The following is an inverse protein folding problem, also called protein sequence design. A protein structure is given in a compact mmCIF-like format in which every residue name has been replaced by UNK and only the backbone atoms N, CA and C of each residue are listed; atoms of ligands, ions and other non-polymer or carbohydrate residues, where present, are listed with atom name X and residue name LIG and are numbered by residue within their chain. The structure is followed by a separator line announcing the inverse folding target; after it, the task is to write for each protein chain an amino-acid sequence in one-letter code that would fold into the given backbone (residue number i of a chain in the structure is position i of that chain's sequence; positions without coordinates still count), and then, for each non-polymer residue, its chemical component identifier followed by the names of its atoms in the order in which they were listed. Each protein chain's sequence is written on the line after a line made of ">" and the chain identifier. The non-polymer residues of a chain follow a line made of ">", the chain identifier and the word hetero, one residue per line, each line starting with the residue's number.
data_IF_301833738613
#
_entry.id   IF_301833738613
#
_cell.length_a   1.000
_cell.length_b   1.000
_cell.length_c   1.000
_cell.angle_alpha   90.00
_cell.angle_beta   90.00
_cell.angle_gamma   90.00
#
_symmetry.space_group_name_H-M   'P 1'
#
loop_
_entity.id
_entity.type
_entity.pdbx_description
1 polymer ?
#
# COMPACT_ATOMS: atom_id res chain seq x y z
N UNK A 1 18.74 2.00 13.01
CA UNK A 1 18.42 2.48 11.25
C UNK A 1 18.90 4.09 10.74
N UNK A 2 19.91 3.82 10.36
CA UNK A 2 20.82 5.17 9.95
C UNK A 2 19.51 5.71 8.93
N UNK A 3 19.34 7.22 8.87
CA UNK A 3 18.45 7.36 8.13
C UNK A 3 19.62 7.98 6.39
N UNK A 4 19.57 7.57 5.43
CA UNK A 4 20.41 8.31 4.25
C UNK A 4 19.93 9.61 4.00
N UNK A 5 20.26 10.70 4.04
CA UNK A 5 19.52 11.63 3.55
C UNK A 5 20.38 12.17 2.10
N UNK A 6 19.90 11.71 1.12
CA UNK A 6 20.55 12.44 -0.09
C UNK A 6 21.34 13.77 -0.19
N UNK A 7 22.19 14.00 -0.66
CA UNK A 7 22.84 15.82 -1.18
C UNK A 7 22.09 16.34 -2.45
N UNK A 8 21.37 17.80 -1.62
CA UNK A 8 20.24 18.37 -2.87
C UNK A 8 20.74 18.78 -4.17
N UNK A 9 21.96 18.73 -4.06
CA UNK A 9 22.37 18.92 -5.72
C UNK A 9 22.28 17.55 -6.83
N UNK A 10 21.61 16.52 -6.58
CA UNK A 10 21.54 15.41 -7.15
C UNK A 10 20.09 15.01 -7.95
N UNK A 11 19.04 15.51 -7.08
CA UNK A 11 16.93 15.17 -6.61
C UNK A 11 16.98 15.08 -7.93
N UNK A 12 16.32 14.14 -8.63
CA UNK A 12 15.62 14.44 -9.83
C UNK A 12 14.48 15.17 -9.60
N UNK A 13 13.98 16.03 -10.32
CA UNK A 13 12.99 16.91 -10.17
C UNK A 13 11.46 16.73 -9.43
N UNK A 14 11.07 17.21 -8.50
CA UNK A 14 10.32 16.83 -7.49
C UNK A 14 9.05 16.32 -8.36
N UNK A 15 8.94 14.86 -8.63
CA UNK A 15 7.73 14.33 -9.24
C UNK A 15 6.93 13.84 -7.62
N UNK A 16 5.60 14.13 -7.64
CA UNK A 16 4.65 13.77 -6.64
C UNK A 16 4.78 12.28 -6.81
N UNK A 17 4.86 11.72 -7.90
CA UNK A 17 4.70 9.94 -7.74
C UNK A 17 6.06 9.58 -6.61
N UNK A 18 5.59 8.62 -6.13
CA UNK A 18 6.67 7.58 -5.25
C UNK A 18 7.32 6.51 -5.89
N UNK A 19 8.61 6.26 -5.70
CA UNK A 19 9.56 5.99 -6.68
C UNK A 19 9.67 3.98 -5.86
N UNK A 20 9.92 3.51 -6.00
CA UNK A 20 9.72 2.11 -5.85
C UNK A 20 11.16 1.94 -5.37
N UNK A 21 12.33 1.31 -4.81
CA UNK A 21 13.61 0.86 -5.12
C UNK A 21 13.62 -0.53 -4.74
N UNK A 22 14.42 -1.48 -5.45
CA UNK A 22 14.07 -2.97 -5.25
C UNK A 22 15.71 -3.08 -4.39
N UNK A 23 15.23 -3.74 -3.37
CA UNK A 23 16.13 -4.02 -2.53
C UNK A 23 16.86 -5.60 -2.19
N UNK A 24 17.89 -5.57 -1.95
CA UNK A 24 18.42 -6.87 -2.19
C UNK A 24 18.24 -8.03 -1.14
N UNK A 25 17.59 -7.26 0.15
CA UNK A 25 17.35 -7.96 1.45
C UNK A 25 15.63 -6.96 1.89
N UNK A 26 14.99 -7.60 1.45
CA UNK A 26 13.06 -7.09 2.04
C UNK A 26 13.65 -6.61 3.53
N UNK A 27 12.90 -5.41 3.52
CA UNK A 27 12.90 -4.58 4.72
C UNK A 27 11.51 -5.17 6.03
N UNK A 28 11.46 -6.06 4.94
CA UNK A 28 9.72 -6.55 5.21
C UNK A 28 9.71 -8.14 5.03
N UNK A 29 9.62 -9.04 5.76
CA UNK A 29 8.47 -9.94 5.13
C UNK A 29 7.36 -10.06 5.32
N UNK A 30 6.68 -10.52 4.26
CA UNK A 30 4.93 -10.37 3.91
C UNK A 30 4.68 -11.50 4.89
N UNK A 31 5.62 -12.99 5.03
CA UNK A 31 4.93 -14.19 5.57
C UNK A 31 5.10 -13.92 6.94
N UNK A 32 5.42 -12.77 7.87
CA UNK A 32 5.47 -12.83 9.23
C UNK A 32 4.03 -12.89 9.30
N UNK A 33 3.45 -13.62 11.06
CA UNK A 33 2.27 -13.66 11.08
C UNK A 33 1.60 -12.66 11.97
N UNK A 34 2.36 -11.63 12.07
CA UNK A 34 1.97 -10.55 13.11
C UNK A 34 1.72 -9.38 11.85
N UNK A 35 2.32 -9.72 10.79
CA UNK A 35 2.33 -8.16 9.26
C UNK A 35 1.08 -8.16 8.54
N UNK A 36 0.42 -7.35 8.75
CA UNK A 36 -0.70 -7.06 8.35
C UNK A 36 -1.10 -6.24 7.24
N UNK A 37 -1.25 -6.80 5.97
CA UNK A 37 -1.18 -6.15 4.60
C UNK A 37 -2.47 -5.69 4.19
N UNK A 38 -2.86 -4.39 3.86
CA UNK A 38 -3.76 -3.93 3.23
C UNK A 38 -3.92 -3.88 1.63
N UNK A 39 -4.47 -4.34 0.79
CA UNK A 39 -4.56 -4.34 -1.02
C UNK A 39 -5.63 -3.17 -0.78
N UNK A 40 -5.15 -1.79 -1.78
CA UNK A 40 -6.39 -1.06 -2.28
C UNK A 40 -6.32 -0.90 -3.72
N UNK A 41 -7.53 -1.84 -4.61
CA UNK A 41 -7.86 -1.70 -5.87
C UNK A 41 -9.14 -0.76 -5.87
N UNK A 42 -8.90 -0.74 -7.22
CA UNK A 42 -9.91 0.35 -8.39
C UNK A 42 -11.18 -0.74 -8.33
N UNK A 43 -12.45 0.18 -8.27
CA UNK A 43 -13.70 -0.72 -8.47
C UNK A 43 -13.79 -1.51 -9.34
N UNK A 44 -12.62 -1.96 -10.55
CA UNK A 44 -12.96 -2.94 -11.44
C UNK A 44 -12.69 -4.15 -11.53
N UNK A 45 -12.12 -4.30 -10.28
CA UNK A 45 -11.65 -5.37 -9.31
C UNK A 45 -12.36 -6.12 -9.55
N UNK A 46 -12.18 -7.39 -10.12
CA UNK A 46 -13.24 -8.83 -10.66
C UNK A 46 -12.70 -9.71 -9.32
N UNK A 47 -13.92 -10.53 -9.40
CA UNK A 47 -13.80 -11.40 -8.34
C UNK A 47 -12.53 -12.54 -8.97
N UNK A 48 -12.39 -12.64 -9.93
CA UNK A 48 -11.23 -13.39 -10.67
C UNK A 48 -10.12 -13.11 -10.00
N UNK A 49 -9.80 -11.78 -9.69
CA UNK A 49 -8.35 -11.49 -8.95
C UNK A 49 -8.30 -11.62 -8.01
N UNK A 50 -9.54 -11.43 -7.05
CA UNK A 50 -9.58 -12.47 -5.73
C UNK A 50 -9.21 -13.78 -5.43
N UNK A 51 -9.74 -14.70 -6.42
CA UNK A 51 -9.24 -15.87 -6.53
C UNK A 51 -7.92 -16.30 -6.71
N UNK A 52 -7.40 -15.11 -7.87
CA UNK A 52 -6.05 -15.85 -8.16
C UNK A 52 -4.77 -14.90 -6.64
N UNK A 53 -5.52 -13.94 -6.11
CA UNK A 53 -4.80 -13.30 -4.92
C UNK A 53 -4.78 -15.23 -3.43
N UNK A 54 -5.82 -14.96 -3.23
CA UNK A 54 -6.40 -16.67 -2.81
C UNK A 54 -5.53 -17.53 -3.07
N UNK A 55 -5.71 -18.25 -4.52
CA UNK A 55 -4.52 -19.30 -5.26
C UNK A 55 -3.18 -19.17 -5.26
N UNK A 56 -2.53 -18.21 -4.95
CA UNK A 56 -1.19 -17.69 -5.31
C UNK A 56 -0.74 -17.46 -3.58
N UNK A 57 -1.76 -17.53 -2.91
CA UNK A 57 -1.47 -17.44 -1.34
C UNK A 57 -0.24 -16.07 -0.44
N UNK A 58 -1.19 -15.04 -1.56
CA UNK A 58 -0.33 -13.92 -1.05
C UNK A 58 -0.72 -13.53 0.01
N UNK A 59 0.14 -13.31 1.07
CA UNK A 59 -0.80 -13.03 2.56
C UNK A 59 -0.91 -11.26 2.94
N UNK A 60 -1.70 -11.36 1.95
CA UNK A 60 -3.01 -10.05 2.23
C UNK A 60 -4.34 -10.30 3.20
N UNK A 61 -3.75 -9.46 4.31
CA UNK A 61 -5.34 -9.46 5.34
C UNK A 61 -6.56 -9.21 4.61
N UNK A 62 -6.20 -7.71 4.12
CA UNK A 62 -7.95 -7.22 3.72
C UNK A 62 -7.64 -6.44 2.16
N UNK A 63 -8.88 -6.70 1.25
CA UNK A 63 -8.70 -6.16 0.24
C UNK A 63 -10.08 -4.96 -0.18
N UNK A 64 -9.78 -3.68 0.27
CA UNK A 64 -10.65 -2.91 0.08
C UNK A 64 -10.62 -1.81 -1.22
N UNK A 65 -11.75 -1.71 -1.70
CA UNK A 65 -12.24 -0.93 -2.82
C UNK A 65 -11.67 0.68 -2.64
N UNK A 66 -11.32 1.57 -3.75
CA UNK A 66 -11.74 2.97 -3.46
C UNK A 66 -12.92 3.63 -3.03
N UNK A 67 -13.72 3.01 -4.28
CA UNK A 67 -14.88 3.36 -3.81
C UNK A 67 -15.58 3.11 -2.11
N UNK A 68 -15.18 2.23 -1.62
CA UNK A 68 -15.74 1.86 0.14
C UNK A 68 -14.82 3.19 0.77
N UNK A 69 -13.45 3.21 0.55
CA UNK A 69 -12.28 3.74 1.11
C UNK A 69 -12.52 5.39 1.17
N UNK A 70 -13.34 5.66 0.02
CA UNK A 70 -13.69 7.22 -0.01
C UNK A 70 -14.66 7.67 0.88
N UNK A 71 -15.65 6.44 1.06
CA UNK A 71 -16.66 7.00 1.51
C UNK A 71 -17.05 6.23 3.27
N UNK A 72 -15.58 5.76 3.64
CA UNK A 72 -16.02 4.87 5.11
C UNK A 72 -14.59 5.73 5.67
N UNK A 73 -13.78 5.62 5.04
CA UNK A 73 -12.58 6.99 5.59
C UNK A 73 -12.20 8.02 5.43
N UNK A 74 -13.42 8.61 5.13
CA UNK A 74 -13.56 10.18 5.07
C UNK A 74 -12.88 10.60 6.45
N UNK A 75 -13.47 10.51 7.40
CA UNK A 75 -13.24 10.72 8.81
C UNK A 75 -11.49 10.73 9.32
N UNK A 76 -10.94 11.52 9.88
CA UNK A 76 -9.57 11.35 10.40
C UNK A 76 -9.89 9.95 11.53
N UNK A 77 -10.48 10.04 12.28
CA UNK A 77 -10.44 8.68 12.96
C UNK A 77 -10.46 7.64 12.52
N UNK A 78 -11.42 7.00 11.48
CA UNK A 78 -11.12 5.87 11.14
C UNK A 78 -9.94 5.54 10.05
N UNK A 79 -9.51 6.87 9.46
CA UNK A 79 -7.94 6.81 8.68
C UNK A 79 -6.92 6.27 9.82
N UNK A 80 -7.39 7.14 11.40
CA UNK A 80 -6.18 6.32 12.48
C UNK A 80 -6.22 5.07 12.17
N UNK A 81 -7.82 4.37 12.78
CA UNK A 81 -7.71 3.13 13.17
C UNK A 81 -7.75 2.06 12.21
N UNK A 82 -7.66 2.48 10.20
CA UNK A 82 -7.09 2.04 9.71
C UNK A 82 -5.31 1.88 9.72
N UNK A 83 -4.99 2.90 9.65
CA UNK A 83 -3.30 3.21 9.94
C UNK A 83 -2.97 2.30 10.78
N UNK A 84 -3.71 2.26 12.37
CA UNK A 84 -3.56 1.70 13.50
C UNK A 84 -3.53 -0.14 13.03
N UNK A 85 -4.69 -0.45 12.65
CA UNK A 85 -4.59 -1.71 11.60
C UNK A 85 -3.82 -2.80 11.15
N UNK A 86 -2.83 -2.13 9.99
CA UNK A 86 -2.28 -2.52 9.19
C UNK A 86 -1.00 -1.97 8.92
N UNK A 87 0.15 -2.85 8.89
CA UNK A 87 1.73 -2.33 8.91
C UNK A 87 1.86 -1.77 7.59
N UNK A 88 1.39 -2.44 6.50
CA UNK A 88 1.50 -2.24 5.10
C UNK A 88 0.77 -1.78 4.08
N UNK A 89 0.45 -0.62 3.12
CA UNK A 89 -0.88 -1.00 1.88
C UNK A 89 -0.15 -0.83 0.72
N UNK A 90 -0.80 -1.70 0.18
CA UNK A 90 0.17 -1.38 -1.25
C UNK A 90 -1.55 -1.59 -1.90
N UNK A 91 -1.22 -0.15 -3.46
CA UNK A 91 -2.12 0.02 -4.02
C UNK A 91 -1.34 -0.06 -5.75
N UNK A 92 -1.94 0.11 -6.67
CA UNK A 92 -1.91 -0.03 -7.61
C UNK A 92 -1.40 1.89 -8.20
N UNK A 93 -0.37 1.74 -8.70
CA UNK A 93 0.07 2.88 -9.40
C UNK A 93 -0.70 3.84 -9.37
N UNK A 94 -1.60 3.48 -10.23
CA UNK A 94 -2.44 4.36 -11.51
C UNK A 94 -3.54 5.41 -9.48
N UNK A 95 -3.28 4.41 -8.73
CA UNK A 95 -4.22 5.48 -7.48
C UNK A 95 -3.46 6.10 -6.61
N UNK A 96 -2.37 5.78 -6.67
CA UNK A 96 -1.32 7.13 -5.63
C UNK A 96 -2.09 8.72 -5.79
N UNK A 97 -2.16 8.84 -7.24
CA UNK A 97 -2.60 9.95 -7.18
C UNK A 97 -4.32 10.53 -6.45
N UNK A 98 -5.04 9.25 -6.29
CA UNK A 98 -6.46 9.64 -5.43
C UNK A 98 -6.16 9.38 -4.01
N UNK A 99 -4.77 8.93 -3.74
CA UNK A 99 -4.80 8.93 -1.94
C UNK A 99 -4.22 10.19 -1.43
N UNK A 100 -4.99 10.95 -0.36
CA UNK A 100 -4.97 11.74 0.05
C UNK A 100 -3.75 11.96 1.35
#
# INVERSE_FOLDING_TARGET
>A
LTLINPPLKNRPPISDNPHTIPLPNPLISPYFPTFHICLLVKDRFSLSSRQKIESELLPISNVIKVSKFRKEYESFEDKKKLCDSYDAFFADKSMIPVLP
#
